data_IF_417558785826
#
_entry.id   IF_417558785826
#
_cell.length_a   1.000
_cell.length_b   1.000
_cell.length_c   1.000
_cell.angle_alpha   90.00
_cell.angle_beta   90.00
_cell.angle_gamma   90.00
#
_symmetry.space_group_name_H-M   'P 1'
#
loop_
_entity.id
_entity.type
_entity.pdbx_description
1 polymer ?
#
# COMPACT_ATOMS: atom_id res chain seq x y z
N UNK A 1 3.83 10.21 -17.09
CA UNK A 1 3.71 10.30 -16.35
C UNK A 1 3.06 9.53 -16.02
N UNK A 2 2.59 9.47 -15.39
CA UNK A 2 2.26 8.29 -14.66
C UNK A 2 0.96 7.96 -14.88
N UNK A 3 0.50 7.44 -14.61
CA UNK A 3 -0.79 6.46 -14.95
C UNK A 3 -2.17 7.15 -13.93
N UNK A 4 -3.19 6.85 -14.02
CA UNK A 4 -4.31 7.58 -14.00
C UNK A 4 -4.50 6.81 -12.44
N UNK A 5 -5.09 7.37 -11.68
CA UNK A 5 -6.05 7.09 -10.75
C UNK A 5 -7.35 6.17 -11.24
N UNK A 6 -7.40 5.22 -10.92
CA UNK A 6 -8.35 4.21 -11.32
C UNK A 6 -9.69 4.04 -9.94
N UNK A 7 -9.22 3.80 -9.08
CA UNK A 7 -9.88 3.43 -7.27
C UNK A 7 -8.78 4.09 -6.37
N UNK A 8 -9.81 4.65 -5.18
CA UNK A 8 -9.56 4.89 -4.31
C UNK A 8 -10.08 4.17 -3.23
N UNK A 9 -9.69 3.13 -2.41
CA UNK A 9 -9.87 2.64 -1.16
C UNK A 9 -9.24 3.04 -0.02
N UNK A 10 -10.00 2.19 1.23
CA UNK A 10 -9.80 2.69 2.84
C UNK A 10 -10.33 0.99 2.86
N UNK A 11 -9.10 0.20 3.23
CA UNK A 11 -9.11 -1.34 4.04
C UNK A 11 -8.52 -1.53 5.51
N UNK A 12 -8.43 -2.21 5.85
CA UNK A 12 -7.39 -2.69 7.08
C UNK A 12 -6.93 -3.79 6.48
N UNK A 13 -5.58 -3.91 7.03
CA UNK A 13 -4.96 -4.93 6.89
C UNK A 13 -3.33 -4.62 8.21
N UNK A 14 -2.94 -5.78 8.19
CA UNK A 14 -2.36 -5.87 8.80
C UNK A 14 -0.21 -5.90 8.18
N UNK A 15 0.60 -5.44 8.49
CA UNK A 15 1.82 -5.02 7.99
C UNK A 15 2.45 -6.58 8.36
N UNK A 16 3.17 -7.11 6.45
CA UNK A 16 3.86 -8.17 6.66
C UNK A 16 5.19 -7.87 7.09
N UNK A 17 5.49 -7.29 5.84
CA UNK A 17 7.02 -7.29 5.55
C UNK A 17 7.06 -5.90 4.19
N UNK A 18 8.70 -5.55 4.09
CA UNK A 18 9.08 -4.70 2.87
C UNK A 18 10.01 -5.48 2.37
N UNK A 19 9.74 -6.09 1.21
CA UNK A 19 10.74 -7.03 0.56
C UNK A 19 10.89 -7.21 -0.67
N UNK A 20 11.18 -6.61 -1.66
CA UNK A 20 12.03 -6.79 -2.98
C UNK A 20 11.58 -5.49 -3.55
N UNK A 21 11.41 -4.04 -2.53
CA UNK A 21 10.85 -3.21 -2.85
C UNK A 21 9.40 -3.42 -2.97
N UNK A 22 8.89 -3.96 -2.47
CA UNK A 22 6.61 -3.93 -2.07
C UNK A 22 6.86 -3.94 -0.34
N UNK A 23 5.66 -3.04 -0.55
CA UNK A 23 5.48 -3.55 1.09
C UNK A 23 3.64 -4.64 0.82
N UNK A 24 3.98 -5.30 1.69
CA UNK A 24 2.92 -6.56 1.80
C UNK A 24 1.83 -6.50 2.82
N UNK A 25 0.95 -6.37 2.76
CA UNK A 25 0.04 -6.25 4.16
C UNK A 25 -0.79 -7.78 3.74
N UNK A 26 -1.04 -8.34 4.89
CA UNK A 26 -2.13 -9.28 5.01
C UNK A 26 -3.75 -8.57 5.04
N UNK A 27 -4.42 -8.12 4.20
CA UNK A 27 -6.13 -7.47 4.29
C UNK A 27 -6.42 -8.29 5.53
N UNK A 28 -8.17 -7.81 5.97
CA UNK A 28 -8.98 -8.51 6.81
C UNK A 28 -9.95 -9.58 5.83
N UNK A 29 -9.72 -9.57 4.56
CA UNK A 29 -10.51 -10.62 3.63
C UNK A 29 -9.42 -11.71 3.58
N UNK A 30 -8.44 -11.76 4.26
CA UNK A 30 -7.15 -12.89 3.66
C UNK A 30 -6.36 -12.46 3.00
N UNK A 31 -6.95 -12.19 1.67
CA UNK A 31 -5.75 -11.43 0.73
C UNK A 31 -4.13 -11.16 0.81
N UNK A 32 -3.54 -11.09 0.46
CA UNK A 32 -2.45 -10.39 0.35
C UNK A 32 -2.48 -9.63 -0.63
N UNK A 33 -2.09 -8.56 -0.19
CA UNK A 33 -1.62 -6.95 -1.00
C UNK A 33 -0.68 -6.46 -0.84
N UNK A 34 0.23 -6.15 -1.91
CA UNK A 34 1.60 -5.80 -2.29
C UNK A 34 1.36 -3.99 -2.92
N UNK A 35 1.79 -3.16 -2.38
CA UNK A 35 1.73 -1.80 -2.88
C UNK A 35 3.75 -1.74 -3.05
N UNK A 36 3.41 -0.88 -4.51
CA UNK A 36 4.67 -0.78 -4.95
C UNK A 36 5.13 0.59 -4.51
N UNK A 37 4.43 1.54 -4.02
CA UNK A 37 4.54 2.77 -3.99
C UNK A 37 3.73 3.38 -2.62
N UNK A 38 4.66 4.24 -2.15
CA UNK A 38 3.84 5.01 -0.84
C UNK A 38 3.87 6.40 -0.96
N UNK A 39 3.32 6.96 -0.45
CA UNK A 39 3.10 8.76 -0.48
C UNK A 39 4.38 8.65 0.93
N UNK A 40 5.13 10.87 0.71
CA UNK A 40 5.40 10.68 1.89
C UNK A 40 5.25 11.44 2.61
N UNK A 41 4.08 11.43 2.95
CA UNK A 41 3.10 11.72 3.97
C UNK A 41 3.16 10.40 5.19
N UNK A 42 2.79 9.09 4.70
CA UNK A 42 2.45 8.24 4.96
C UNK A 42 4.09 7.00 5.20
N UNK A 43 5.17 7.73 4.35
CA UNK A 43 6.53 6.97 4.80
C UNK A 43 7.11 7.70 5.96
N UNK A 44 6.94 8.84 5.99
CA UNK A 44 7.33 9.96 6.91
C UNK A 44 6.71 9.52 8.75
N UNK A 45 5.62 8.90 8.53
CA UNK A 45 4.90 8.86 9.56
C UNK A 45 5.21 7.80 10.42
N UNK A 46 5.55 6.64 9.34
CA UNK A 46 5.86 4.62 9.43
C UNK A 46 6.98 4.61 8.57
N UNK A 47 7.67 3.93 9.29
CA UNK A 47 9.09 3.77 8.12
C UNK A 47 9.09 2.13 8.08
N UNK A 48 7.81 1.79 7.09
CA UNK A 48 7.56 0.22 6.41
C UNK A 48 8.96 -0.50 6.32
N UNK A 49 9.99 -0.15 5.82
CA UNK A 49 11.18 -0.56 5.63
C UNK A 49 12.00 -1.10 6.49
N UNK A 50 11.60 -1.13 7.62
CA UNK A 50 11.99 -1.53 9.31
C UNK A 50 11.23 -2.87 9.57
N UNK A 51 12.38 -3.58 10.10
CA UNK A 51 10.89 -4.74 10.68
C UNK A 51 9.93 -3.74 12.02
N UNK A 52 10.15 -3.00 12.25
CA UNK A 52 9.44 -2.07 13.35
C UNK A 52 8.05 -2.53 13.45
N UNK A 53 7.45 -1.91 12.34
CA UNK A 53 6.06 -2.32 12.44
C UNK A 53 5.63 -3.90 12.08
N UNK A 54 6.03 -4.71 11.45
CA UNK A 54 5.45 -6.04 11.28
C UNK A 54 5.06 -6.24 11.95
N UNK A 55 3.46 -7.07 12.04
CA UNK A 55 2.26 -7.99 12.60
C UNK A 55 1.86 -6.37 13.20
N UNK A 56 1.61 -5.21 13.01
CA UNK A 56 0.92 -4.03 13.34
C UNK A 56 -0.85 -3.87 12.37
N UNK A 57 -1.22 -3.55 12.63
CA UNK A 57 -2.51 -3.77 12.22
C UNK A 57 -2.80 -2.12 11.56
N UNK A 58 -3.58 -1.86 10.45
CA UNK A 58 -3.45 -0.56 9.64
C UNK A 58 -4.45 -0.24 9.48
N UNK A 59 -5.31 1.19 9.17
CA UNK A 59 -6.12 1.51 8.31
C UNK A 59 -5.44 2.12 7.04
N UNK A 60 -5.57 1.55 5.95
CA UNK A 60 -4.35 1.73 4.66
C UNK A 60 -5.65 2.56 3.82
N UNK A 61 -5.63 3.49 3.26
CA UNK A 61 -6.13 4.39 2.20
C UNK A 61 -5.03 4.39 1.32
N UNK A 62 -5.26 3.47 0.28
CA UNK A 62 -4.57 3.61 -0.83
C UNK A 62 -5.17 3.69 -2.40
N UNK A 63 -4.33 3.99 -3.37
CA UNK A 63 -4.88 4.08 -4.61
C UNK A 63 -4.71 3.01 -5.97
N UNK A 64 -5.45 2.67 -6.91
CA UNK A 64 -4.90 2.09 -7.48
C UNK A 64 -4.71 2.73 -9.17
N UNK A 65 -3.80 2.28 -9.75
CA UNK A 65 -3.25 3.51 -10.72
C UNK A 65 -3.19 2.14 -12.15
N UNK A 66 -3.83 2.88 -13.26
CA UNK A 66 -3.53 2.18 -14.79
C UNK A 66 -2.34 3.13 -15.18
N UNK A 67 -0.95 2.23 -15.26
CA UNK A 67 -0.40 2.68 -15.81
C UNK A 67 -0.54 2.75 -17.58
N UNK A 68 -0.45 4.36 -17.86
CA UNK A 68 0.02 4.48 -19.27
C UNK A 68 -1.63 4.41 -19.18
N UNK A 69 -1.81 4.15 -20.43
CA UNK A 69 -3.35 3.38 -20.92
C UNK A 69 -3.68 2.54 -21.16
N UNK A 70 -2.61 1.01 -20.22
CA UNK A 70 -2.89 -0.13 -19.93
C UNK A 70 -3.32 -0.51 -18.89
N UNK A 71 -4.54 -0.97 -18.80
CA UNK A 71 -5.46 -1.40 -17.92
C UNK A 71 -5.09 -2.79 -17.12
N UNK A 72 -4.54 -3.42 -18.26
CA UNK A 72 -4.04 -4.58 -17.77
C UNK A 72 -2.77 -4.37 -16.30
N UNK A 73 -2.18 -3.79 -16.43
CA UNK A 73 -1.07 -3.20 -15.53
C UNK A 73 -1.56 -2.04 -13.92
N UNK A 74 -1.98 -2.49 -13.32
CA UNK A 74 -2.40 -2.09 -12.39
C UNK A 74 -1.26 -2.05 -11.12
N UNK A 75 -1.17 -0.45 -10.38
CA UNK A 75 -0.18 -0.60 -9.43
C UNK A 75 -0.97 0.38 -8.02
N UNK A 76 -0.61 -0.30 -6.79
CA UNK A 76 -1.06 0.16 -5.65
C UNK A 76 -0.36 1.28 -4.98
N UNK A 77 -0.98 2.25 -4.61
CA UNK A 77 0.08 2.75 -3.75
C UNK A 77 -0.65 3.49 -2.49
N UNK A 78 0.60 3.51 -1.42
CA UNK A 78 -0.41 3.59 -0.22
C UNK A 78 -0.56 5.25 0.09
N UNK A 79 -1.28 5.87 0.02
CA UNK A 79 -1.97 7.51 0.57
C UNK A 79 -1.74 7.73 1.57
N UNK A 80 -2.40 7.12 2.57
CA UNK A 80 -2.15 7.43 3.86
C UNK A 80 -2.17 6.36 4.86
N UNK A 81 -1.96 6.21 6.26
CA UNK A 81 -1.72 4.74 6.86
C UNK A 81 -1.97 5.28 8.45
N UNK A 82 -3.00 4.78 9.15
CA UNK A 82 -3.00 5.02 10.60
C UNK A 82 -2.58 3.80 11.32
N UNK A 83 -2.52 3.45 12.37
CA UNK A 83 -2.52 2.68 13.49
C UNK A 83 -3.87 2.25 13.75
N UNK A 84 -3.93 1.38 13.51
CA UNK A 84 -5.82 -0.03 13.77
C UNK A 84 -5.69 0.17 15.48
#
# INVERSE_FOLDING_TARGET
MRGTIINQNVEYGVFKRFYDRYYQFVMDNGDTLVFEEISSLASRKFDLKTSKFQGKSFEITYSEYAEDDDEDFVMYKIEKLELA
#
